data_IF_960066575542
#
_entry.id   IF_960066575542
#
_cell.length_a   1.000
_cell.length_b   1.000
_cell.length_c   1.000
_cell.angle_alpha   90.00
_cell.angle_beta   90.00
_cell.angle_gamma   90.00
#
_symmetry.space_group_name_H-M   'P 1'
#
loop_
_entity.id
_entity.type
_entity.pdbx_description
1 polymer ?
#
# COMPACT_ATOMS: atom_id res chain seq x y z
N UNK A 1 26.96 8.77 -15.19
CA UNK A 1 25.48 8.72 -14.32
C UNK A 1 24.67 7.96 -14.24
N UNK A 2 23.85 7.32 -13.29
CA UNK A 2 23.16 6.62 -13.27
C UNK A 2 21.46 7.24 -13.43
N UNK A 3 20.85 6.43 -13.99
CA UNK A 3 19.27 7.28 -14.33
C UNK A 3 19.07 6.74 -12.81
N UNK A 4 18.09 8.00 -12.66
CA UNK A 4 17.48 8.13 -11.37
C UNK A 4 16.49 6.72 -11.28
N UNK A 5 16.46 6.85 -10.20
CA UNK A 5 15.19 5.85 -9.62
C UNK A 5 13.95 5.93 -10.11
N UNK A 6 13.38 4.73 -10.70
CA UNK A 6 11.94 4.91 -11.01
C UNK A 6 10.89 5.22 -9.88
N UNK A 7 9.93 5.95 -10.05
CA UNK A 7 9.23 6.49 -9.25
C UNK A 7 8.53 5.59 -8.49
N UNK A 8 7.95 5.25 -7.10
CA UNK A 8 7.77 4.75 -6.18
C UNK A 8 6.52 3.72 -7.48
N UNK A 9 6.28 2.31 -7.08
CA UNK A 9 4.84 1.65 -7.27
C UNK A 9 4.07 1.85 -6.67
N UNK A 10 2.64 2.43 -6.67
CA UNK A 10 1.59 1.97 -5.44
C UNK A 10 0.80 0.93 -6.49
N UNK A 11 0.35 0.23 -5.58
CA UNK A 11 -0.98 -0.71 -5.89
C UNK A 11 -2.27 -0.26 -5.35
N UNK A 12 -3.08 0.26 -5.88
CA UNK A 12 -4.14 0.44 -4.80
C UNK A 12 -5.60 -0.45 -5.37
N UNK A 13 -5.89 -0.77 -4.06
CA UNK A 13 -6.77 -2.15 -3.69
C UNK A 13 -8.14 -1.33 -3.57
N UNK A 14 -9.23 -1.58 -4.36
CA UNK A 14 -10.53 -0.82 -4.17
C UNK A 14 -11.25 -1.14 -5.30
N UNK A 15 -12.76 -1.80 -4.55
CA UNK A 15 -13.70 -2.56 -5.28
C UNK A 15 -14.34 -1.38 -6.09
N UNK A 16 -14.81 -0.50 -5.61
CA UNK A 16 -15.49 0.51 -5.96
C UNK A 16 -14.52 1.27 -7.28
N UNK A 17 -15.45 1.24 -8.78
CA UNK A 17 -14.87 1.38 -9.90
C UNK A 17 -14.43 3.49 -9.66
N UNK A 18 -15.18 4.13 -9.58
CA UNK A 18 -15.29 4.91 -9.30
C UNK A 18 -14.02 5.51 -8.38
N UNK A 19 -13.93 5.00 -7.73
CA UNK A 19 -13.08 5.73 -6.55
C UNK A 19 -11.76 4.96 -6.83
N UNK A 20 -11.62 3.53 -7.33
CA UNK A 20 -10.20 3.29 -8.05
C UNK A 20 -9.39 4.24 -8.99
N UNK A 21 -10.23 4.46 -9.76
CA UNK A 21 -9.96 5.18 -10.91
C UNK A 21 -9.48 7.08 -10.29
N UNK A 22 -10.15 7.43 -9.71
CA UNK A 22 -10.04 8.15 -8.79
C UNK A 22 -8.56 8.26 -8.00
N UNK A 23 -8.37 7.45 -7.32
CA UNK A 23 -6.81 7.08 -6.76
C UNK A 23 -6.11 7.08 -7.56
N UNK A 24 -6.25 6.21 -8.84
CA UNK A 24 -4.95 6.11 -9.09
C UNK A 24 -5.12 6.84 -10.23
N UNK A 25 -5.52 8.26 -10.43
CA UNK A 25 -5.49 9.54 -11.51
C UNK A 25 -4.94 10.18 -10.83
N UNK A 26 -5.49 10.54 -9.68
CA UNK A 26 -4.43 11.71 -8.53
C UNK A 26 -3.13 11.29 -8.58
N UNK A 27 -2.47 9.42 -8.03
CA UNK A 27 -1.63 9.25 -8.22
C UNK A 27 -0.74 9.45 -8.73
N UNK A 28 -1.43 9.18 -9.77
CA UNK A 28 -0.53 9.15 -11.24
C UNK A 28 0.33 10.83 -11.31
N UNK A 29 -1.02 11.54 -10.90
CA UNK A 29 -0.43 12.93 -11.37
C UNK A 29 0.00 13.33 -10.39
N UNK A 30 0.41 12.69 -9.39
CA UNK A 30 1.18 13.13 -8.20
C UNK A 30 2.47 12.59 -8.70
N UNK A 31 3.21 11.71 -9.51
CA UNK A 31 4.12 11.62 -9.78
C UNK A 31 4.46 9.80 -9.86
N UNK A 32 3.29 9.36 -8.82
CA UNK A 32 3.35 7.93 -8.55
C UNK A 32 3.20 7.11 -10.30
N UNK A 33 4.22 5.95 -9.85
CA UNK A 33 3.29 4.74 -11.09
C UNK A 33 2.16 4.07 -10.15
N UNK A 34 1.13 3.75 -10.73
CA UNK A 34 0.13 3.18 -10.61
C UNK A 34 -0.39 1.94 -11.17
N UNK A 35 -0.71 0.50 -10.10
CA UNK A 35 -1.17 -0.24 -10.64
C UNK A 35 -2.63 -0.29 -9.92
N UNK A 36 -3.49 -1.06 -10.35
CA UNK A 36 -5.19 -1.14 -9.12
C UNK A 36 -5.45 -2.80 -9.23
N UNK A 37 -6.31 -3.04 -8.41
CA UNK A 37 -6.79 -4.42 -8.24
C UNK A 37 -8.54 -4.10 -7.23
N UNK A 38 -8.91 -4.91 -7.98
CA UNK A 38 -10.44 -4.85 -7.39
C UNK A 38 -10.99 -5.49 -6.12
N UNK A 39 -9.85 -6.22 -5.86
CA UNK A 39 -10.48 -7.11 -4.68
C UNK A 39 -8.77 -8.11 -4.10
N UNK A 40 -8.64 -8.66 -2.85
CA UNK A 40 -7.71 -9.29 -2.32
C UNK A 40 -7.07 -10.28 -2.91
N UNK A 41 -7.68 -11.24 -4.13
CA UNK A 41 -7.04 -12.00 -4.39
C UNK A 41 -5.99 -11.50 -5.37
N UNK A 42 -6.67 -10.35 -6.46
CA UNK A 42 -5.73 -9.64 -7.33
C UNK A 42 -4.91 -9.06 -6.34
N UNK A 43 -5.04 -8.27 -5.56
CA UNK A 43 -4.06 -7.64 -4.77
C UNK A 43 -2.73 -8.91 -4.83
N UNK A 44 -3.17 -9.68 -3.81
CA UNK A 44 -2.08 -10.57 -4.03
C UNK A 44 -1.38 -11.11 -5.20
N UNK A 45 -1.69 -11.74 -5.91
CA UNK A 45 -1.33 -11.70 -7.25
C UNK A 45 -0.44 -10.72 -8.09
N UNK A 46 -1.28 -9.19 -8.15
CA UNK A 46 -0.06 -8.16 -8.74
C UNK A 46 1.04 -8.02 -7.82
N UNK A 47 0.52 -8.29 -6.14
CA UNK A 47 1.87 -8.02 -5.06
C UNK A 47 2.90 -8.76 -5.96
N UNK A 48 2.89 -10.07 -6.17
CA UNK A 48 3.67 -11.00 -6.18
C UNK A 48 4.24 -10.70 -7.63
N UNK A 49 3.47 -10.58 -8.54
CA UNK A 49 4.08 -10.39 -9.77
C UNK A 49 4.74 -8.71 -10.29
N UNK A 50 4.72 -7.69 -9.55
CA UNK A 50 4.91 -6.45 -10.07
C UNK A 50 5.68 -5.57 -8.70
N UNK A 51 5.33 -6.40 -7.65
CA UNK A 51 6.35 -5.69 -6.02
C UNK A 51 6.47 -4.66 -6.01
N UNK A 52 5.15 -4.23 -5.66
CA UNK A 52 4.99 -2.58 -5.57
C UNK A 52 5.61 -2.35 -4.29
N UNK A 53 6.10 -0.78 -4.30
CA UNK A 53 6.48 -0.42 -3.19
C UNK A 53 5.70 0.03 -1.88
N UNK A 54 4.39 -0.19 -2.09
CA UNK A 54 3.33 0.27 -1.12
C UNK A 54 2.40 -0.17 -1.41
N UNK A 55 1.05 -0.66 -0.97
CA UNK A 55 -0.46 -0.79 -1.18
C UNK A 55 -1.20 -0.41 -0.54
N UNK A 56 -1.98 0.53 -0.98
CA UNK A 56 -3.11 0.99 -0.28
C UNK A 56 -4.29 0.04 -0.46
N UNK A 57 -4.30 -0.44 0.60
CA UNK A 57 -5.60 -2.04 0.98
C UNK A 57 -6.60 -0.88 1.44
N UNK A 58 -8.11 -1.32 0.84
CA UNK A 58 -9.52 -0.95 1.30
C UNK A 58 -9.64 -2.02 2.20
N UNK A 59 -10.17 -2.23 3.56
CA UNK A 59 -10.41 -2.78 4.02
C UNK A 59 -12.07 -3.50 4.11
N UNK A 60 -12.57 -2.92 3.19
CA UNK A 60 -13.87 -3.40 3.20
C UNK A 60 -13.84 -3.91 1.88
N UNK A 61 -12.96 -5.16 1.14
CA UNK A 61 -13.30 -5.85 0.08
C UNK A 61 -14.62 -6.84 0.27
N UNK A 62 -14.77 -7.54 -1.34
CA UNK A 62 -15.12 -8.81 -1.16
C UNK A 62 -14.49 -9.88 -1.14
N UNK A 63 -15.57 -10.78 -0.86
CA UNK A 63 -14.40 -12.27 -0.80
C UNK A 63 -13.41 -12.53 -0.08
N UNK A 64 -11.95 -12.54 -0.16
CA UNK A 64 -11.23 -12.80 0.65
C UNK A 64 -10.74 -10.55 1.09
N UNK A 65 -11.01 -10.20 2.38
CA UNK A 65 -11.49 -9.49 2.47
C UNK A 65 -9.79 -8.28 2.73
N UNK A 66 -9.79 -7.15 3.02
CA UNK A 66 -8.61 -6.55 3.29
C UNK A 66 -7.41 -6.66 4.33
N UNK A 67 -8.15 -7.28 5.66
CA UNK A 67 -7.44 -7.99 6.44
C UNK A 67 -6.57 -9.18 6.05
N UNK A 68 -7.14 -10.19 5.67
CA UNK A 68 -7.26 -11.89 5.24
C UNK A 68 -5.77 -11.70 4.06
N UNK A 69 -6.33 -10.03 2.87
CA UNK A 69 -4.94 -10.32 2.07
C UNK A 69 -3.57 -9.77 2.78
N UNK A 70 -4.04 -8.55 3.82
CA UNK A 70 -2.90 -8.03 4.52
C UNK A 70 -1.89 -9.25 5.14
N UNK A 71 -2.81 -9.99 5.86
CA UNK A 71 -1.63 -11.40 6.46
C UNK A 71 -1.26 -11.94 5.80
N UNK A 72 -1.99 -12.51 4.70
CA UNK A 72 -1.17 -13.15 3.50
C UNK A 72 -0.02 -12.83 2.77
N UNK A 73 0.15 -11.39 2.68
CA UNK A 73 1.07 -10.88 2.25
C UNK A 73 2.12 -10.43 2.92
N UNK A 74 1.58 -10.29 4.34
CA UNK A 74 2.95 -10.33 5.36
C UNK A 74 3.29 -11.68 5.98
N UNK A 75 2.85 -12.51 5.63
CA UNK A 75 2.85 -14.02 5.94
C UNK A 75 4.49 -14.46 4.79
N UNK A 76 3.89 -14.16 3.61
CA UNK A 76 4.62 -14.43 2.55
C UNK A 76 6.24 -13.62 2.14
N UNK A 77 7.37 -14.24 2.36
CA UNK A 77 8.74 -14.17 2.24
C UNK A 77 8.84 -13.11 0.66
N UNK A 78 7.91 -13.35 -0.01
CA UNK A 78 8.15 -12.38 -1.90
C UNK A 78 7.25 -11.40 -1.64
N UNK A 79 6.77 -11.05 -0.23
CA UNK A 79 5.20 -9.84 0.02
C UNK A 79 5.91 -9.27 0.96
N UNK A 80 6.13 -9.75 2.19
CA UNK A 80 6.34 -9.16 3.61
C UNK A 80 6.94 -7.95 3.56
N UNK A 81 7.73 -7.58 2.63
CA UNK A 81 8.56 -5.96 3.04
C UNK A 81 7.57 -5.09 2.38
N UNK A 82 6.40 -5.53 1.64
CA UNK A 82 5.71 -4.20 0.97
C UNK A 82 5.33 -3.29 2.37
N UNK A 83 5.29 -2.25 1.59
CA UNK A 83 4.31 -1.08 3.01
C UNK A 83 2.80 -1.63 2.68
N UNK A 84 2.12 -1.54 3.61
CA UNK A 84 0.60 -1.60 3.44
C UNK A 84 -0.35 -0.73 4.35
N UNK A 85 -0.52 0.28 3.65
CA UNK A 85 -1.24 1.33 3.98
C UNK A 85 -3.17 0.79 4.00
N UNK A 86 -3.52 0.51 5.15
CA UNK A 86 -5.21 0.33 5.35
C UNK A 86 -5.76 1.35 5.32
N UNK A 87 -7.04 1.28 4.24
CA UNK A 87 -7.82 2.09 4.32
C UNK A 87 -9.28 1.84 5.03
N UNK A 88 -10.11 2.68 5.66
CA UNK A 88 -11.25 2.42 6.35
C UNK A 88 -12.32 3.19 6.58
N UNK A 89 -13.46 2.91 6.09
CA UNK A 89 -14.29 4.13 6.37
C UNK A 89 -15.00 4.02 7.69
N UNK A 90 -14.60 3.33 8.63
CA UNK A 90 -14.97 3.11 10.04
C UNK A 90 -13.48 3.52 10.99
N UNK A 91 -13.51 4.29 11.31
CA UNK A 91 -12.25 4.79 11.85
C UNK A 91 -12.01 4.61 13.40
N UNK A 92 -12.47 3.63 13.96
CA UNK A 92 -12.88 3.76 15.43
C UNK A 92 -11.22 3.05 16.09
N UNK A 93 -11.16 3.20 16.99
CA UNK A 93 -9.87 2.66 17.41
C UNK A 93 -9.53 1.06 17.50
N UNK A 94 -10.53 0.64 17.41
CA UNK A 94 -10.59 -0.99 17.26
C UNK A 94 -9.93 -1.19 15.83
N UNK A 95 -10.16 -0.47 15.13
CA UNK A 95 -10.61 -0.86 13.43
C UNK A 95 -8.52 -0.69 13.24
N UNK A 96 -7.67 0.80 13.67
CA UNK A 96 -6.52 0.89 13.50
C UNK A 96 -5.67 -0.48 14.50
N UNK A 97 -6.51 -0.81 15.69
CA UNK A 97 -5.75 -1.78 16.16
C UNK A 97 -5.66 -3.27 15.12
N UNK A 98 -6.70 -3.63 14.87
CA UNK A 98 -7.13 -5.19 13.49
C UNK A 98 -6.07 -4.65 12.81
N UNK A 99 -5.63 -3.82 12.43
CA UNK A 99 -5.21 -2.84 10.76
C UNK A 99 -3.12 -3.29 11.32
N UNK A 100 -3.04 -2.90 12.52
CA UNK A 100 -1.66 -3.27 13.34
C UNK A 100 -1.15 -5.07 13.41
N UNK A 101 -2.54 -5.37 14.24
CA UNK A 101 -2.91 -6.95 14.30
C UNK A 101 -2.40 -7.81 12.84
N UNK A 102 -3.14 -7.41 12.09
CA UNK A 102 -3.00 -7.79 10.37
C UNK A 102 -2.05 -7.68 10.08
N UNK A 103 -0.99 -6.41 10.03
CA UNK A 103 0.41 -6.52 9.87
C UNK A 103 0.33 -5.06 8.91
N UNK A 104 -0.61 -4.22 8.94
CA UNK A 104 -0.46 -3.21 8.46
C UNK A 104 0.56 -2.14 8.70
N UNK A 105 0.90 -1.10 7.97
CA UNK A 105 1.96 -0.63 8.62
C UNK A 105 1.83 0.88 8.81
N UNK A 106 0.44 1.27 8.05
CA UNK A 106 -0.10 2.14 8.34
C UNK A 106 -1.54 2.14 7.91
N UNK A 107 -2.65 3.46 8.47
CA UNK A 107 -3.98 3.48 8.87
C UNK A 107 -4.39 4.75 8.26
N UNK A 108 -5.86 4.79 6.94
CA UNK A 108 -5.83 6.11 7.24
C UNK A 108 -7.20 5.73 7.16
N UNK A 109 -8.25 6.40 7.66
CA UNK A 109 -9.48 6.99 7.75
C UNK A 109 -10.07 7.57 6.24
N UNK A 110 -11.40 7.21 5.81
CA UNK A 110 -12.32 7.41 4.86
C UNK A 110 -13.12 8.57 5.57
N UNK A 111 -13.18 9.81 4.71
CA UNK A 111 -13.06 9.96 4.00
C UNK A 111 -11.75 10.23 4.23
N UNK A 112 -10.73 10.55 2.76
CA UNK A 112 -9.32 11.06 3.18
C UNK A 112 -9.35 12.16 1.48
N UNK A 113 -9.03 13.15 2.00
CA UNK A 113 -8.88 14.34 0.42
C UNK A 113 -7.80 14.02 -0.30
N UNK A 114 -7.46 13.54 -1.45
CA UNK A 114 -6.42 13.19 -2.17
C UNK A 114 -4.81 13.85 -2.05
N UNK A 115 -4.65 15.27 -1.62
CA UNK A 115 -3.75 15.70 -1.60
C UNK A 115 -2.97 15.36 -0.19
N UNK A 116 -4.25 14.66 1.01
CA UNK A 116 -3.60 13.56 2.75
C UNK A 116 -2.99 12.86 2.24
N UNK A 117 -3.54 12.29 1.20
CA UNK A 117 -2.87 10.55 0.66
C UNK A 117 -2.00 10.55 0.37
N UNK A 118 -1.50 11.44 -0.72
CA UNK A 118 -0.38 11.75 -0.97
C UNK A 118 0.68 11.99 -0.50
N UNK A 119 0.44 13.01 0.82
CA UNK A 119 1.25 13.30 1.64
C UNK A 119 1.56 12.04 2.43
N UNK A 120 0.35 11.05 2.92
CA UNK A 120 0.59 9.82 3.99
C UNK A 120 1.57 9.59 3.47
N UNK A 121 1.19 8.55 2.08
CA UNK A 121 2.14 7.64 1.10
C UNK A 121 2.86 8.22 1.29
N UNK A 122 3.28 9.49 0.80
CA UNK A 122 5.08 10.37 0.98
C UNK A 122 5.85 9.93 2.22
N UNK A 123 5.00 10.30 3.13
CA UNK A 123 5.69 10.20 4.54
C UNK A 123 6.29 8.29 4.82
N UNK A 124 5.24 7.34 4.34
CA UNK A 124 5.87 6.15 4.69
C UNK A 124 6.76 5.76 3.98
N UNK A 125 6.82 5.88 2.69
CA UNK A 125 7.96 5.63 1.71
C UNK A 125 9.19 6.21 2.40
N UNK A 126 9.30 7.35 2.86
CA UNK A 126 10.47 7.97 2.93
C UNK A 126 11.10 7.30 4.16
N UNK A 127 10.11 6.92 5.32
CA UNK A 127 10.55 6.57 6.45
C UNK A 127 11.34 4.91 6.15
N UNK A 128 10.34 4.29 5.58
CA UNK A 128 10.76 2.78 5.45
C UNK A 128 11.73 3.17 3.76
N UNK A 129 11.73 3.92 3.00
CA UNK A 129 13.01 3.86 2.78
C UNK A 129 14.36 4.00 3.06
N UNK A 130 14.14 4.62 3.98
CA UNK A 130 16.00 5.45 4.78
C UNK A 130 16.03 3.61 5.33
N UNK A 131 14.90 2.86 5.86
CA UNK A 131 15.37 1.63 6.73
C UNK A 131 15.83 0.43 5.49
N UNK A 132 15.27 1.03 4.28
CA UNK A 132 16.13 0.07 3.28
C UNK A 132 17.44 0.19 2.55
N UNK A 133 17.41 1.35 2.56
CA UNK A 133 19.04 2.08 2.62
C UNK A 133 19.82 1.38 3.31
N UNK A 134 19.48 1.64 4.97
CA UNK A 134 20.50 1.15 6.03
C UNK A 134 20.39 -0.66 5.54
N UNK A 135 19.65 -1.07 5.36
CA UNK A 135 19.46 -3.09 5.37
C UNK A 135 20.59 -3.04 4.49
N UNK A 136 20.19 -2.07 3.12
CA UNK A 136 21.07 -2.32 1.78
C UNK A 136 22.66 -2.24 1.95
N UNK A 137 22.89 -0.91 2.73
CA UNK A 137 24.32 -0.80 2.98
C UNK A 137 25.04 -2.06 3.75
N UNK A 138 24.21 -2.57 4.66
CA UNK A 138 24.51 -3.63 5.61
C UNK A 138 24.73 -5.14 4.81
N UNK A 139 23.86 -5.16 3.72
CA UNK A 139 24.57 -5.96 3.15
C UNK A 139 25.67 -6.50 2.31
N UNK A 140 25.85 -5.55 2.10
CA UNK A 140 26.74 -4.89 1.38
C UNK A 140 28.47 -4.95 1.32
N UNK A 141 28.32 -5.37 2.90
CA UNK A 141 29.23 -5.22 4.06
C UNK A 141 29.55 -6.84 4.58
#
# INVERSE_FOLDING_TARGET
MTDPAPNPLILVVEDFDDAREMYRDYLEFAGFRVETARDGREAIEKARARQPDLILMDLSLPGIDGWEATRLLKAAPETKHIIIIALSAHALATEGERARAAGCDGFIAKPCLPPDLVHEITKYLKSHGADRARRGGQRRH
#
